data_IF_445827814035
#
_entry.id   IF_445827814035
#
_cell.length_a   1.000
_cell.length_b   1.000
_cell.length_c   1.000
_cell.angle_alpha   90.00
_cell.angle_beta   90.00
_cell.angle_gamma   90.00
#
_symmetry.space_group_name_H-M   'P 1'
#
loop_
_entity.id
_entity.type
_entity.pdbx_description
1 polymer ?
#
# COMPACT_ATOMS: atom_id res chain seq x y z
N UNK A 1 41.21 -9.74 -26.90
CA UNK A 1 42.33 -10.60 -26.62
C UNK A 1 42.77 -10.18 -25.14
N UNK A 2 42.07 -10.29 -24.04
CA UNK A 2 42.59 -9.40 -23.05
C UNK A 2 42.83 -10.54 -21.72
N UNK A 3 44.08 -11.07 -21.25
CA UNK A 3 44.16 -12.12 -20.49
C UNK A 3 43.50 -11.42 -19.21
N UNK A 4 42.97 -12.08 -18.60
CA UNK A 4 42.49 -12.09 -16.97
C UNK A 4 44.16 -12.93 -16.46
N UNK A 5 45.25 -12.18 -15.50
CA UNK A 5 46.01 -12.68 -14.72
C UNK A 5 44.92 -13.60 -13.33
N UNK A 6 45.95 -14.61 -13.23
CA UNK A 6 45.10 -15.83 -12.29
C UNK A 6 45.93 -14.92 -10.79
N UNK A 7 45.53 -14.84 -9.86
CA UNK A 7 46.54 -14.52 -8.60
C UNK A 7 47.51 -15.74 -8.06
N UNK A 8 48.53 -15.65 -7.76
CA UNK A 8 49.71 -16.31 -7.36
C UNK A 8 49.34 -17.15 -6.17
N UNK A 9 49.39 -18.36 -6.00
CA UNK A 9 49.38 -19.18 -4.88
C UNK A 9 50.95 -19.21 -4.02
N UNK A 10 50.88 -18.67 -3.12
CA UNK A 10 51.82 -18.54 -2.41
C UNK A 10 52.11 -19.79 -1.86
N UNK A 11 53.64 -20.54 -2.14
CA UNK A 11 54.04 -21.75 -1.93
C UNK A 11 54.34 -21.54 -0.47
N UNK A 12 54.20 -22.38 0.43
CA UNK A 12 54.79 -22.09 2.23
C UNK A 12 56.24 -23.23 2.10
N UNK A 13 57.16 -22.92 2.60
CA UNK A 13 58.48 -23.79 2.38
C UNK A 13 58.02 -24.58 3.33
N UNK A 14 58.71 -26.05 3.09
CA UNK A 14 58.69 -27.31 3.38
C UNK A 14 59.64 -26.95 4.87
N UNK A 15 59.69 -26.98 6.12
CA UNK A 15 60.77 -27.02 6.75
C UNK A 15 60.50 -27.31 8.29
N UNK A 16 60.70 -28.47 8.69
CA UNK A 16 60.93 -29.07 9.99
C UNK A 16 60.38 -28.34 11.50
N UNK A 17 59.76 -29.01 11.97
CA UNK A 17 59.61 -29.02 13.23
C UNK A 17 59.49 -27.85 14.43
N UNK A 18 58.44 -27.01 14.46
CA UNK A 18 57.59 -26.84 15.65
C UNK A 18 56.14 -26.31 15.43
N UNK A 19 55.01 -27.41 16.10
CA UNK A 19 53.61 -27.12 16.40
C UNK A 19 53.50 -26.34 17.60
N UNK A 20 52.90 -24.93 16.36
CA UNK A 20 52.64 -23.74 17.05
C UNK A 20 51.07 -23.92 17.18
N UNK A 21 50.54 -23.93 18.56
CA UNK A 21 49.33 -24.17 18.72
C UNK A 21 48.58 -23.03 18.47
N UNK A 22 48.88 -21.76 18.10
CA UNK A 22 48.60 -20.81 17.72
C UNK A 22 47.29 -20.28 16.10
N UNK A 23 48.09 -21.17 15.07
CA UNK A 23 47.41 -21.03 13.54
C UNK A 23 46.35 -21.68 13.92
N UNK A 24 45.75 -22.94 14.57
CA UNK A 24 44.52 -23.33 14.31
C UNK A 24 43.10 -22.71 14.77
N UNK A 25 43.63 -21.56 15.88
CA UNK A 25 42.68 -21.19 16.87
C UNK A 25 41.87 -19.73 16.25
N UNK A 26 42.88 -19.09 15.31
CA UNK A 26 42.78 -17.94 14.38
C UNK A 26 41.96 -18.11 13.59
N UNK A 27 41.62 -19.28 12.45
CA UNK A 27 40.61 -19.26 11.65
C UNK A 27 39.40 -19.91 11.99
N UNK A 28 39.29 -20.71 13.62
CA UNK A 28 38.08 -20.11 14.40
C UNK A 28 37.24 -19.18 14.38
N UNK A 29 37.90 -18.44 14.51
CA UNK A 29 37.17 -16.80 15.58
C UNK A 29 36.91 -16.31 14.09
N UNK A 30 37.24 -16.40 13.20
CA UNK A 30 36.51 -15.88 11.65
C UNK A 30 35.39 -16.77 10.83
N UNK A 31 34.83 -18.20 11.73
CA UNK A 31 33.57 -18.67 11.53
C UNK A 31 33.04 -17.50 11.70
N UNK A 32 31.93 -16.41 10.77
CA UNK A 32 31.35 -15.46 11.19
C UNK A 32 30.48 -15.46 12.28
N UNK A 33 29.73 -14.50 13.33
CA UNK A 33 28.52 -14.57 13.85
C UNK A 33 27.93 -14.93 13.07
N UNK A 34 26.64 -15.51 13.42
CA UNK A 34 25.30 -15.76 12.78
C UNK A 34 24.81 -14.26 12.86
N UNK A 35 24.87 -13.79 11.32
CA UNK A 35 23.78 -12.57 11.61
C UNK A 35 22.68 -12.79 12.13
N UNK A 36 22.30 -11.76 13.52
CA UNK A 36 20.77 -12.25 14.33
C UNK A 36 19.93 -11.50 13.23
N UNK A 37 18.77 -12.39 12.68
CA UNK A 37 18.09 -12.28 11.60
C UNK A 37 17.27 -10.60 12.23
N UNK A 38 17.20 -10.00 11.30
CA UNK A 38 17.13 -8.07 11.71
C UNK A 38 15.67 -8.61 11.75
N UNK A 39 15.18 -7.97 13.19
CA UNK A 39 13.61 -8.09 14.01
C UNK A 39 13.06 -7.64 12.86
N UNK A 40 12.02 -8.43 12.22
CA UNK A 40 10.83 -7.29 11.32
C UNK A 40 10.52 -6.18 12.36
N UNK A 41 10.69 -5.08 11.58
CA UNK A 41 10.11 -3.96 11.74
C UNK A 41 8.65 -3.88 11.98
N UNK A 42 7.44 -3.80 13.03
CA UNK A 42 6.26 -4.06 13.29
C UNK A 42 5.77 -2.53 12.24
N UNK A 43 4.32 -2.47 11.79
CA UNK A 43 4.11 -1.60 11.33
C UNK A 43 3.98 -0.93 12.17
N UNK A 44 4.11 0.74 12.17
CA UNK A 44 3.39 1.51 13.52
C UNK A 44 2.13 1.88 13.72
N UNK A 45 1.45 1.78 14.94
CA UNK A 45 0.23 2.45 15.26
C UNK A 45 -0.56 3.70 14.55
N UNK A 46 0.38 4.56 14.35
CA UNK A 46 -0.14 5.66 13.47
C UNK A 46 -0.32 5.58 12.30
N UNK A 47 0.47 4.17 11.27
CA UNK A 47 -0.14 3.99 9.84
C UNK A 47 -0.95 3.17 10.06
N UNK A 48 -1.96 2.52 10.84
CA UNK A 48 -2.98 1.93 10.81
C UNK A 48 -4.05 2.87 10.89
N UNK A 49 -4.06 3.50 11.92
CA UNK A 49 -5.25 4.47 12.15
C UNK A 49 -4.92 5.60 11.35
N UNK A 50 -3.74 5.99 10.46
CA UNK A 50 -4.02 6.44 8.92
C UNK A 50 -5.05 5.97 7.79
N UNK A 51 -4.49 4.21 7.71
CA UNK A 51 -5.16 3.48 6.63
C UNK A 51 -6.52 2.86 7.02
N UNK A 52 -6.92 3.12 8.41
CA UNK A 52 -8.16 3.05 8.84
C UNK A 52 -9.25 4.64 8.35
N UNK A 53 -8.52 5.59 8.78
CA UNK A 53 -9.43 6.88 8.82
C UNK A 53 -9.50 6.84 7.56
N UNK A 54 -8.84 6.32 6.02
CA UNK A 54 -9.48 7.05 5.04
C UNK A 54 -10.41 6.27 4.51
N UNK A 55 -10.70 5.13 4.96
CA UNK A 55 -11.80 4.56 4.39
C UNK A 55 -13.40 5.47 5.17
N UNK A 56 -12.85 5.58 6.47
CA UNK A 56 -14.12 5.31 7.42
C UNK A 56 -14.24 6.96 6.92
N UNK A 57 -13.55 8.28 6.74
CA UNK A 57 -13.80 9.46 6.72
C UNK A 57 -14.73 9.62 5.11
N UNK A 58 -14.20 9.02 3.78
CA UNK A 58 -14.44 8.49 2.38
C UNK A 58 -16.28 8.13 2.91
N UNK A 59 -16.53 7.27 3.60
CA UNK A 59 -17.93 6.59 3.51
C UNK A 59 -18.55 7.71 4.67
N UNK A 60 -18.01 8.52 5.71
CA UNK A 60 -18.76 9.48 6.44
C UNK A 60 -19.08 10.59 5.92
N UNK A 61 -18.09 10.88 4.40
CA UNK A 61 -18.13 12.08 4.22
C UNK A 61 -19.15 11.74 2.66
N UNK A 62 -19.34 10.77 2.21
CA UNK A 62 -20.30 10.56 0.83
C UNK A 62 -21.83 10.39 2.14
N UNK A 63 -21.97 10.03 2.79
CA UNK A 63 -23.50 9.51 3.47
C UNK A 63 -23.99 10.82 4.13
N UNK A 64 -22.68 11.75 5.08
CA UNK A 64 -23.25 13.18 5.08
C UNK A 64 -23.55 13.70 4.11
N UNK A 65 -22.49 14.00 3.01
CA UNK A 65 -23.26 15.04 2.15
C UNK A 65 -24.26 14.54 1.29
N UNK A 66 -24.62 13.17 1.13
CA UNK A 66 -25.75 12.61 0.41
C UNK A 66 -27.08 13.35 1.32
N UNK A 67 -26.93 12.96 2.57
CA UNK A 67 -28.11 13.38 3.34
C UNK A 67 -28.52 15.02 3.27
N UNK A 68 -27.33 15.45 3.05
CA UNK A 68 -27.53 17.05 2.95
C UNK A 68 -28.25 17.87 1.35
N UNK A 69 -28.06 17.31 0.47
CA UNK A 69 -28.81 17.34 -0.81
C UNK A 69 -30.03 16.99 -0.77
N UNK A 70 -30.87 17.89 -1.85
CA UNK A 70 -32.51 17.81 -2.00
C UNK A 70 -32.53 16.71 -2.33
N UNK A 71 -34.46 16.54 -2.31
CA UNK A 71 -34.81 15.30 -2.39
C UNK A 71 -34.73 14.73 -3.81
N UNK A 72 -34.47 15.35 -5.10
CA UNK A 72 -33.75 15.02 -6.26
C UNK A 72 -32.86 14.39 -6.38
N UNK A 73 -32.04 14.66 -5.41
CA UNK A 73 -30.62 14.15 -5.60
C UNK A 73 -30.48 12.34 -5.29
N UNK A 74 -29.94 11.49 -6.17
CA UNK A 74 -29.87 10.10 -6.32
C UNK A 74 -28.52 9.51 -5.69
N UNK A 75 -28.31 9.31 -4.43
CA UNK A 75 -27.09 7.93 -4.34
C UNK A 75 -26.62 7.25 -5.31
N UNK A 76 -27.70 6.65 -6.22
CA UNK A 76 -27.67 5.29 -6.87
C UNK A 76 -27.29 5.82 -8.35
N UNK A 77 -27.19 7.22 -8.77
CA UNK A 77 -26.83 7.71 -10.03
C UNK A 77 -25.73 8.93 -10.21
N UNK A 78 -26.35 9.45 -9.06
CA UNK A 78 -24.71 10.61 -8.73
C UNK A 78 -23.80 10.45 -8.14
N UNK A 79 -22.40 10.34 -8.68
CA UNK A 79 -21.03 9.95 -8.79
C UNK A 79 -21.19 11.01 -7.14
N UNK A 80 -19.49 10.62 -6.06
CA UNK A 80 -19.08 10.80 -4.96
C UNK A 80 -18.63 11.81 -5.47
N UNK A 81 -18.34 12.79 -6.61
CA UNK A 81 -17.63 13.72 -7.19
C UNK A 81 -18.61 14.72 -7.36
N UNK A 82 -19.92 14.75 -7.63
CA UNK A 82 -20.94 15.68 -7.46
C UNK A 82 -21.23 16.49 -6.20
N UNK A 83 -20.54 15.76 -5.16
CA UNK A 83 -21.10 15.60 -4.03
C UNK A 83 -19.69 17.72 -3.70
N UNK A 84 -18.83 16.33 -4.11
CA UNK A 84 -17.85 17.59 -4.24
C UNK A 84 -17.69 18.81 -4.95
N UNK A 85 -18.80 18.89 -6.21
CA UNK A 85 -19.10 19.99 -7.20
C UNK A 85 -19.31 21.15 -6.95
N UNK A 86 -19.50 21.71 -7.55
CA UNK A 86 -20.08 23.21 -7.40
C UNK A 86 -21.91 23.09 -7.36
N UNK A 87 -22.21 21.97 -8.17
CA UNK A 87 -23.64 21.64 -8.01
C UNK A 87 -24.30 21.46 -6.36
N UNK A 88 -23.22 20.64 -5.85
CA UNK A 88 -23.55 19.70 -4.53
C UNK A 88 -23.87 21.19 -3.00
N UNK A 89 -24.78 20.68 -2.85
CA UNK A 89 -25.35 21.82 -1.36
C UNK A 89 -24.25 21.30 -0.56
N UNK A 90 -23.82 21.88 0.50
CA UNK A 90 -22.54 22.33 1.18
C UNK A 90 -20.98 20.86 0.98
N UNK A 91 -21.13 21.35 -0.39
CA UNK A 91 -19.99 20.68 -1.63
C UNK A 91 -18.36 20.42 -0.03
N UNK A 92 -18.12 21.32 0.31
CA UNK A 92 -17.46 21.32 1.66
C UNK A 92 -16.98 20.36 2.21
N UNK A 93 -18.40 19.31 2.81
CA UNK A 93 -18.49 18.05 3.61
C UNK A 93 -17.65 17.05 2.56
N UNK A 94 -17.57 17.12 1.44
CA UNK A 94 -17.13 16.24 0.73
C UNK A 94 -15.99 16.50 0.34
N UNK A 95 -15.18 17.40 0.35
CA UNK A 95 -14.55 18.41 -0.27
C UNK A 95 -13.08 18.09 0.82
N UNK A 96 -13.45 18.11 1.81
CA UNK A 96 -13.07 18.58 3.30
C UNK A 96 -12.32 16.77 3.72
N UNK A 97 -13.44 15.51 3.24
CA UNK A 97 -13.00 13.93 3.17
C UNK A 97 -12.53 13.72 2.28
N UNK A 98 -12.05 14.18 1.47
CA UNK A 98 -11.29 13.77 -0.13
C UNK A 98 -9.55 14.86 0.66
N UNK A 99 -9.88 15.59 0.83
CA UNK A 99 -8.44 16.32 1.77
C UNK A 99 -7.79 15.19 2.53
N UNK A 100 -8.97 14.90 3.77
CA UNK A 100 -8.14 13.97 4.91
C UNK A 100 -7.97 12.44 4.30
N UNK A 101 -8.67 12.28 2.70
CA UNK A 101 -8.81 10.77 2.88
C UNK A 101 -7.28 10.74 1.75
N UNK A 102 -6.78 12.00 1.59
CA UNK A 102 -5.96 11.92 0.43
C UNK A 102 -4.46 12.39 1.24
N UNK A 103 -4.83 12.50 2.61
CA UNK A 103 -3.53 12.76 3.42
C UNK A 103 -3.33 12.45 4.02
N UNK A 104 -4.12 10.97 4.54
CA UNK A 104 -4.12 9.64 4.80
C UNK A 104 -3.25 8.53 4.25
N UNK A 105 -4.08 8.96 2.74
CA UNK A 105 -3.27 7.56 1.63
C UNK A 105 -1.49 8.08 2.43
N UNK A 106 -1.47 9.33 1.56
CA UNK A 106 0.13 10.01 1.78
C UNK A 106 0.83 9.18 2.83
N UNK A 107 0.54 9.51 4.19
CA UNK A 107 0.87 9.38 5.32
C UNK A 107 0.71 7.91 5.39
N UNK A 108 0.00 6.73 5.15
CA UNK A 108 -0.17 5.96 5.21
C UNK A 108 1.08 5.12 4.35
N UNK A 109 1.35 5.71 2.81
CA UNK A 109 2.80 5.28 2.02
C UNK A 109 4.20 5.47 2.82
N UNK A 110 4.17 6.89 3.18
CA UNK A 110 5.47 7.36 3.80
C UNK A 110 5.62 6.31 4.70
N UNK A 111 4.87 6.16 6.11
CA UNK A 111 5.11 5.10 7.38
C UNK A 111 5.07 3.81 6.90
N UNK A 112 4.49 2.95 5.80
CA UNK A 112 3.95 1.80 5.71
C UNK A 112 6.05 1.17 4.90
N UNK A 113 6.82 1.28 5.81
CA UNK A 113 8.05 0.60 5.58
C UNK A 113 8.46 -0.81 5.45
N UNK A 114 7.56 -1.29 5.63
CA UNK A 114 7.35 -2.83 5.56
C UNK A 114 7.04 -3.30 4.24
N UNK A 115 6.47 -2.73 3.11
CA UNK A 115 6.52 -2.54 2.23
C UNK A 115 7.38 -2.15 0.78
N UNK A 116 7.82 -2.22 0.17
CA UNK A 116 8.77 -2.14 -1.34
C UNK A 116 8.51 -0.98 -1.60
N UNK A 117 9.49 0.29 -1.73
CA UNK A 117 9.70 1.63 -2.22
C UNK A 117 8.79 1.82 -3.36
N UNK A 118 8.35 1.63 -4.28
CA UNK A 118 7.66 1.24 -5.43
C UNK A 118 6.17 1.59 -4.78
N UNK A 119 5.65 0.39 -3.84
CA UNK A 119 4.14 0.34 -3.53
C UNK A 119 4.02 1.47 -2.70
N UNK A 120 4.94 2.28 -1.63
CA UNK A 120 5.02 3.33 -1.21
C UNK A 120 4.65 4.87 -1.91
N UNK A 121 5.23 4.70 -2.52
CA UNK A 121 5.17 5.40 -3.95
C UNK A 121 3.78 6.20 -4.30
N UNK A 122 3.44 4.82 -4.98
CA UNK A 122 2.05 4.35 -5.45
C UNK A 122 1.15 4.91 -4.47
N UNK A 123 1.22 4.80 -3.58
CA UNK A 123 -0.13 4.77 -2.39
C UNK A 123 0.00 6.65 -2.03
N UNK A 124 1.35 7.17 -2.12
CA UNK A 124 1.17 8.66 -2.00
C UNK A 124 0.90 9.10 -3.44
N UNK A 125 0.77 8.34 -4.34
CA UNK A 125 0.55 8.79 -5.73
C UNK A 125 -1.14 9.14 -5.95
N UNK A 126 -1.64 7.99 -5.07
CA UNK A 126 -2.98 7.31 -5.00
C UNK A 126 -3.76 8.66 -4.47
N UNK A 127 -3.15 9.38 -2.83
CA UNK A 127 -3.31 10.31 -2.18
C UNK A 127 -2.82 11.62 -2.83
N UNK A 128 -2.00 11.74 -3.57
CA UNK A 128 -2.01 13.14 -4.55
C UNK A 128 -3.10 13.40 -5.45
N UNK A 129 -3.34 12.42 -5.88
CA UNK A 129 -4.34 12.25 -6.93
C UNK A 129 -5.79 12.48 -6.24
N UNK A 130 -6.11 11.77 -5.08
CA UNK A 130 -7.20 11.80 -4.03
C UNK A 130 -7.74 13.68 -4.10
N UNK A 131 -6.03 14.14 -3.78
CA UNK A 131 -6.08 15.93 -3.11
C UNK A 131 -6.52 16.47 -4.68
N UNK A 132 -6.16 16.25 -6.15
CA UNK A 132 -6.01 16.62 -7.02
C UNK A 132 -7.50 16.30 -7.01
N UNK A 133 -8.55 15.69 -7.06
CA UNK A 133 -10.32 15.79 -7.42
C UNK A 133 -10.28 16.79 -6.80
N UNK A 134 -9.84 16.63 -4.76
CA UNK A 134 -10.68 17.54 -4.29
C UNK A 134 -10.32 19.25 -4.87
N UNK A 135 -9.45 19.52 -5.57
CA UNK A 135 -8.96 21.13 -6.02
C UNK A 135 -9.42 21.35 -7.41
N UNK A 136 -9.86 20.03 -7.87
CA UNK A 136 -10.69 20.44 -9.26
C UNK A 136 -12.03 20.21 -9.48
N UNK A 137 -13.03 20.95 -8.45
CA UNK A 137 -14.44 20.74 -8.13
C UNK A 137 -15.18 20.67 -9.21
N UNK A 138 -16.01 19.83 -9.85
CA UNK A 138 -16.76 19.15 -10.85
C UNK A 138 -18.13 20.28 -11.08
N UNK A 139 -17.81 20.92 -12.43
CA UNK A 139 -18.56 22.11 -12.71
C UNK A 139 -20.24 21.38 -12.90
N UNK A 140 -21.57 21.52 -12.58
CA UNK A 140 -22.38 21.42 -13.51
C UNK A 140 -23.06 20.88 -14.50
N UNK A 141 -22.08 21.15 -15.53
CA UNK A 141 -21.44 20.82 -17.06
C UNK A 141 -21.19 19.00 -17.37
N UNK A 142 -20.58 19.04 -16.10
CA UNK A 142 -20.13 17.59 -16.00
C UNK A 142 -18.16 17.58 -15.80
N UNK A 143 -17.18 16.70 -16.02
CA UNK A 143 -16.26 17.00 -14.90
C UNK A 143 -15.17 17.43 -16.08
N UNK A 144 -14.35 18.34 -15.61
CA UNK A 144 -13.18 18.61 -16.61
C UNK A 144 -11.89 17.58 -16.86
N UNK A 145 -10.82 17.79 -17.83
CA UNK A 145 -10.50 17.32 -18.08
C UNK A 145 -9.25 16.94 -17.38
N UNK A 146 -8.85 18.18 -16.31
CA UNK A 146 -8.04 17.98 -14.76
C UNK A 146 -8.56 17.52 -14.14
N UNK A 147 -10.01 17.36 -13.82
CA UNK A 147 -10.84 16.44 -12.78
C UNK A 147 -10.82 14.82 -13.25
N UNK A 148 -10.57 14.74 -14.62
CA UNK A 148 -11.03 12.92 -14.78
C UNK A 148 -9.33 13.01 -14.82
N UNK A 149 -8.30 13.35 -15.06
CA UNK A 149 -7.07 12.80 -15.22
C UNK A 149 -6.43 12.54 -13.23
N UNK A 150 -6.96 13.43 -12.83
CA UNK A 150 -6.94 12.87 -11.59
C UNK A 150 -7.48 11.72 -10.83
N UNK A 151 -8.84 11.51 -11.34
CA UNK A 151 -9.74 10.08 -10.98
C UNK A 151 -9.22 9.24 -11.88
N UNK A 152 -8.91 9.44 -12.94
CA UNK A 152 -7.96 8.22 -13.66
C UNK A 152 -6.76 7.94 -13.31
N UNK A 153 -5.45 8.56 -12.79
CA UNK A 153 -4.54 8.48 -11.81
C UNK A 153 -5.15 7.82 -10.82
N UNK A 154 -5.88 8.24 -9.83
CA UNK A 154 -6.62 7.50 -8.55
C UNK A 154 -6.84 6.32 -8.81
N UNK A 155 -7.90 5.98 -10.00
CA UNK A 155 -7.78 4.41 -10.21
C UNK A 155 -6.71 3.73 -10.64
N UNK A 156 -6.07 4.30 -11.58
CA UNK A 156 -4.85 3.31 -11.74
C UNK A 156 -3.61 2.95 -11.22
N UNK A 157 -3.40 4.14 -10.12
CA UNK A 157 -2.47 4.07 -8.97
C UNK A 157 -3.08 2.71 -8.36
N UNK A 158 -4.34 2.80 -8.28
CA UNK A 158 -4.87 1.86 -7.10
C UNK A 158 -4.74 0.76 -7.51
N UNK A 159 -5.31 0.31 -8.88
CA UNK A 159 -5.14 -0.96 -9.44
C UNK A 159 -3.93 -1.48 -9.36
N UNK A 160 -3.12 -1.32 -9.69
CA UNK A 160 -1.70 -1.54 -9.71
C UNK A 160 -1.40 -1.65 -8.75
N UNK A 161 -1.72 -0.79 -7.12
CA UNK A 161 -1.14 -0.91 -5.96
C UNK A 161 -0.84 -2.37 -5.35
N UNK A 162 -1.75 -3.35 -5.30
CA UNK A 162 -1.74 -4.54 -4.93
C UNK A 162 -0.35 -5.49 -5.97
N UNK A 163 -0.17 -5.25 -7.27
CA UNK A 163 0.82 -5.67 -7.70
C UNK A 163 2.18 -5.63 -6.96
N UNK A 164 2.38 -4.45 -6.36
CA UNK A 164 3.66 -3.75 -5.85
C UNK A 164 3.93 -4.20 -4.51
N UNK A 165 2.95 -4.55 -3.70
CA UNK A 165 2.55 -5.29 -2.65
C UNK A 165 3.01 -6.68 -2.31
N UNK A 166 2.81 -7.28 -4.00
CA UNK A 166 2.97 -8.68 -3.62
C UNK A 166 4.79 -9.66 -2.93
N UNK A 167 4.64 -10.30 -2.38
CA UNK A 167 5.70 -10.96 -1.94
C UNK A 167 5.76 -12.29 -2.02
N UNK A 168 7.14 -12.90 -2.49
CA UNK A 168 7.36 -14.08 -2.93
C UNK A 168 8.34 -14.57 -1.90
N UNK A 169 8.03 -15.21 -0.34
CA UNK A 169 8.22 -15.46 0.81
C UNK A 169 7.37 -16.31 1.39
N UNK A 170 8.23 -17.51 2.28
CA UNK A 170 7.28 -18.41 3.23
C UNK A 170 6.85 -17.58 4.73
N UNK A 171 5.28 -18.01 5.12
CA UNK A 171 5.10 -17.69 5.88
C UNK A 171 4.48 -16.43 6.12
N UNK A 172 3.98 -15.83 4.70
CA UNK A 172 3.40 -14.49 4.32
C UNK A 172 1.81 -14.78 4.91
N UNK A 173 1.19 -13.59 5.11
CA UNK A 173 -0.05 -13.67 4.67
C UNK A 173 -0.85 -13.65 3.81
N UNK A 174 -1.76 -14.31 3.11
CA UNK A 174 -2.29 -14.61 2.07
C UNK A 174 -2.50 -13.68 1.15
N UNK A 175 -3.37 -12.40 2.01
CA UNK A 175 -3.31 -10.92 1.46
C UNK A 175 -2.26 -10.44 0.90
N UNK A 176 -1.45 -10.95 0.85
CA UNK A 176 0.08 -10.48 0.77
C UNK A 176 1.31 -11.05 -0.27
N UNK A 177 0.58 -12.03 -0.47
CA UNK A 177 0.87 -13.14 -1.43
C UNK A 177 0.87 -13.01 -2.71
N UNK A 178 1.38 -13.80 -3.60
CA UNK A 178 1.75 -13.22 -4.89
C UNK A 178 0.00 -13.35 -5.86
N UNK A 179 -0.72 -14.64 -5.40
CA UNK A 179 -2.49 -14.95 -5.68
C UNK A 179 -2.99 -14.31 -4.84
N UNK A 180 -2.76 -14.09 -3.63
CA UNK A 180 -3.60 -12.94 -2.96
C UNK A 180 -4.11 -11.19 -3.53
N UNK A 181 -2.81 -10.88 -4.16
CA UNK A 181 -2.86 -9.57 -4.66
C UNK A 181 -2.85 -9.87 -6.16
N UNK A 182 -3.09 -10.84 -7.05
CA UNK A 182 -3.68 -10.84 -7.79
C UNK A 182 -4.90 -10.86 -8.24
N UNK A 183 -5.63 -11.74 -6.77
CA UNK A 183 -6.65 -11.84 -6.84
C UNK A 183 -7.40 -10.16 -6.74
N UNK A 184 -6.74 -9.53 -5.68
CA UNK A 184 -7.37 -8.23 -5.71
C UNK A 184 -7.24 -7.48 -6.62
N UNK A 185 -6.19 -7.50 -7.69
CA UNK A 185 -5.72 -6.19 -8.39
C UNK A 185 -6.88 -7.29 -9.57
N UNK A 186 -7.22 -8.25 -9.62
CA UNK A 186 -8.26 -8.54 -11.04
C UNK A 186 -9.73 -8.24 -10.04
N UNK A 187 -10.33 -7.78 -9.10
CA UNK A 187 -11.30 -7.65 -8.20
C UNK A 187 -10.83 -6.12 -8.84
N UNK A 188 -10.38 -5.24 -8.14
CA UNK A 188 -10.23 -3.99 -8.99
C UNK A 188 -10.40 -3.47 -10.07
N UNK A 189 -9.51 -4.40 -10.97
CA UNK A 189 -9.31 -3.56 -12.29
C UNK A 189 -10.96 -4.03 -12.77
N UNK A 190 -12.00 -5.49 -12.30
CA UNK A 190 -13.13 -5.36 -12.78
C UNK A 190 -14.38 -4.45 -12.31
N UNK A 191 -13.99 -4.19 -11.18
CA UNK A 191 -14.89 -3.06 -10.26
C UNK A 191 -14.53 -1.55 -11.23
N UNK A 192 -13.49 -1.26 -11.24
CA UNK A 192 -12.99 -0.47 -12.12
C UNK A 192 -13.77 -0.26 -13.94
N UNK A 193 -13.59 -1.39 -14.82
CA UNK A 193 -14.46 -1.72 -15.82
C UNK A 193 -15.76 -1.52 -15.80
N UNK A 194 -16.59 -1.27 -14.67
CA UNK A 194 -17.59 -1.78 -13.91
C UNK A 194 -17.95 0.01 -14.50
N UNK A 195 -17.28 0.51 -13.41
CA UNK A 195 -17.57 1.76 -13.48
C UNK A 195 -17.08 2.67 -14.72
N UNK A 196 -16.13 2.35 -15.16
CA UNK A 196 -15.90 2.97 -16.39
C UNK A 196 -17.10 2.63 -17.84
N UNK A 197 -18.00 1.41 -17.66
CA UNK A 197 -18.89 0.94 -18.46
C UNK A 197 -19.88 1.92 -17.94
N UNK A 198 -20.35 2.03 -16.74
CA UNK A 198 -21.59 3.13 -15.97
C UNK A 198 -21.28 4.15 -16.48
N UNK A 199 -20.34 5.10 -16.45
CA UNK A 199 -20.05 6.00 -16.76
C UNK A 199 -19.78 6.78 -18.58
N UNK A 200 -19.98 5.75 -19.01
CA UNK A 200 -19.89 5.75 -20.96
C UNK A 200 -21.79 5.54 -20.84
N UNK A 201 -22.49 4.63 -20.34
CA UNK A 201 -23.86 4.16 -21.15
C UNK A 201 -24.47 5.16 -20.02
N UNK A 202 -24.02 6.24 -19.00
CA UNK A 202 -24.98 7.20 -18.69
C UNK A 202 -25.90 6.55 -17.59
N UNK A 203 -25.06 5.48 -17.05
CA UNK A 203 -26.21 4.11 -16.46
C UNK A 203 -26.59 5.00 -15.25
N UNK A 204 -28.08 4.06 -14.57
CA UNK A 204 -28.92 4.89 -13.69
C UNK A 204 -28.24 4.26 -12.39
N UNK A 205 -26.93 3.08 -11.85
CA UNK A 205 -26.27 2.85 -11.09
C UNK A 205 -24.90 3.31 -10.49
N UNK A 206 -24.42 4.81 -11.27
CA UNK A 206 -23.12 5.33 -11.69
C UNK A 206 -22.46 5.31 -10.31
N UNK A 207 -23.67 6.32 -9.60
CA UNK A 207 -22.90 6.59 -8.15
C UNK A 207 -22.48 5.61 -7.27
N UNK A 208 -23.69 4.39 -7.55
CA UNK A 208 -23.35 3.49 -6.13
C UNK A 208 -22.33 2.62 -6.81
N UNK A 209 -21.70 2.19 -8.04
CA UNK A 209 -20.68 1.69 -8.40
C UNK A 209 -19.25 2.31 -7.89
N UNK A 210 -19.41 3.46 -8.19
CA UNK A 210 -18.34 4.42 -8.44
C UNK A 210 -18.06 4.10 -6.26
N UNK A 211 -19.33 4.46 -5.53
CA UNK A 211 -19.31 4.43 -4.19
C UNK A 211 -18.34 3.01 -3.50
N UNK A 212 -18.89 1.63 -4.44
CA UNK A 212 -18.55 0.54 -3.86
C UNK A 212 -16.62 0.22 -4.28
N UNK A 213 -16.59 0.69 -5.59
CA UNK A 213 -15.06 0.41 -6.17
C UNK A 213 -14.30 1.51 -5.28
N UNK A 214 -14.46 2.67 -4.66
CA UNK A 214 -13.92 3.73 -3.98
C UNK A 214 -13.74 2.72 -2.48
N UNK A 215 -15.17 2.53 -1.88
CA UNK A 215 -15.01 1.57 -0.24
C UNK A 215 -14.00 0.62 0.03
N UNK A 216 -13.78 -0.29 -1.60
CA UNK A 216 -13.44 -1.64 -1.61
C UNK A 216 -12.04 -1.30 -1.69
N UNK A 217 -11.61 -0.28 -2.70
CA UNK A 217 -10.39 0.21 -3.18
C UNK A 217 -9.20 0.85 -1.21
N UNK A 218 -10.07 1.61 -1.35
CA UNK A 218 -9.85 2.33 0.52
C UNK A 218 -9.37 1.00 1.16
N UNK A 219 -10.32 0.55 1.35
CA UNK A 219 -10.14 -0.73 3.07
C UNK A 219 -8.69 -1.23 2.49
N UNK A 220 -8.50 -1.93 1.21
CA UNK A 220 -6.84 -2.56 0.95
C UNK A 220 -5.63 -2.24 2.15
N UNK A 221 -5.41 -1.13 1.77
CA UNK A 221 -3.99 -0.07 2.47
C UNK A 221 -4.29 -0.76 4.07
N UNK A 222 -5.39 -0.60 4.52
CA UNK A 222 -5.92 -1.11 6.18
C UNK A 222 -5.28 -2.96 6.57
N UNK A 223 -5.91 -3.43 5.29
CA UNK A 223 -6.15 -5.06 5.50
C UNK A 223 -4.56 -5.18 5.41
N UNK A 224 -3.32 -4.72 4.33
CA UNK A 224 -2.78 -5.20 3.98
C UNK A 224 -1.94 -4.41 5.48
N UNK A 225 -1.49 -3.38 6.05
CA UNK A 225 -1.08 -2.69 7.49
C UNK A 225 -1.30 -3.76 8.72
N UNK A 226 -2.49 -3.89 8.83
CA UNK A 226 -2.71 -5.14 9.90
C UNK A 226 -2.09 -6.38 9.67
N UNK A 227 -2.53 -6.72 8.32
CA UNK A 227 -1.68 -8.43 8.36
C UNK A 227 0.03 -8.65 8.41
N UNK A 228 0.50 -7.00 8.32
CA UNK A 228 1.87 -7.13 7.81
C UNK A 228 2.17 -6.91 9.93
N UNK A 229 1.51 -5.79 10.33
CA UNK A 229 1.36 -5.88 11.78
C UNK A 229 1.68 -7.07 12.54
N UNK A 230 0.60 -8.03 12.26
CA UNK A 230 0.02 -9.43 13.00
C UNK A 230 1.35 -9.77 12.41
N UNK A 231 1.65 -10.37 11.17
CA UNK A 231 2.75 -11.11 11.50
C UNK A 231 4.30 -10.50 11.84
N UNK A 232 4.77 -9.74 11.82
CA UNK A 232 5.40 -8.95 12.71
C UNK A 232 5.90 -9.24 13.97
N UNK A 233 4.71 -9.26 15.08
CA UNK A 233 3.81 -9.36 16.12
C UNK A 233 4.33 -10.87 16.32
N UNK A 234 3.94 -11.82 15.91
CA UNK A 234 4.16 -13.24 16.14
C UNK A 234 5.26 -13.86 15.64
N UNK A 235 6.23 -12.93 14.88
CA UNK A 235 7.86 -13.59 14.41
C UNK A 235 8.58 -13.17 15.97
N UNK A 236 8.07 -12.00 16.04
CA UNK A 236 9.09 -11.39 17.40
C UNK A 236 8.52 -12.63 18.34
N UNK A 237 7.23 -13.08 19.03
CA UNK A 237 7.40 -13.73 20.12
C UNK A 237 7.58 -15.31 19.62
N UNK A 238 7.81 -15.88 19.13
CA UNK A 238 8.50 -17.35 18.51
C UNK A 238 10.04 -16.90 18.51
N UNK A 239 10.73 -15.91 18.24
CA UNK A 239 12.12 -15.63 18.93
C UNK A 239 12.46 -15.27 19.77
N UNK A 240 11.50 -14.40 20.47
CA UNK A 240 11.80 -14.75 22.36
C UNK A 240 11.45 -15.90 22.89
N UNK A 241 10.50 -16.64 22.66
CA UNK A 241 10.30 -17.66 22.78
C UNK A 241 11.12 -18.88 22.89
N UNK A 242 12.34 -19.16 21.84
CA UNK A 242 13.67 -19.73 21.49
C UNK A 242 14.42 -19.25 22.36
N UNK A 243 14.74 -18.17 22.64
CA UNK A 243 15.91 -17.54 23.23
C UNK A 243 15.77 -18.02 24.32
N UNK A 244 14.43 -18.01 25.11
CA UNK A 244 13.96 -18.78 26.81
C UNK A 244 14.22 -20.31 27.17
N UNK A 245 14.38 -20.50 26.14
CA UNK A 245 14.70 -22.31 25.86
C UNK A 245 15.94 -22.72 25.70
N UNK A 246 16.86 -22.26 25.28
CA UNK A 246 18.06 -21.88 25.24
C UNK A 246 19.42 -21.54 26.13
N UNK A 247 18.51 -20.79 27.51
CA UNK A 247 19.52 -20.06 28.39
C UNK A 247 18.86 -20.93 29.76
#
# INVERSE_FOLDING_TARGET
MTQLARPDLARCPSGRDHVRPDCATSELVAAGHPERPRAARPVPGWVVSTAFLAPAVLVAGWLIGAALQPASYSPMRETVSVLAGYSGTDRWVMTAALLVVGACQIATGAGLTAVRLPARVLLILTGLSTLGIAATPEPATGPTSRHLAFAVSCVVTTVVWPVLVARRAPAQPWIVSVYGCATVTVIFAGLSCWLLIAARDGGGDLGMVERLTSAVQALFPLVVALALRQTAGRRNQRQRGQVTLTG
#
